data_IF_593673989868
#
_entry.id   IF_593673989868
#
_cell.length_a   1.000
_cell.length_b   1.000
_cell.length_c   1.000
_cell.angle_alpha   90.00
_cell.angle_beta   90.00
_cell.angle_gamma   90.00
#
_symmetry.space_group_name_H-M   'P 1'
#
loop_
_entity.id
_entity.type
_entity.pdbx_description
1 polymer ?
#
# COMPACT_ATOMS: atom_id res chain seq x y z
N UNK A 1 8.60 -17.52 -20.88
CA UNK A 1 9.55 -16.02 -19.83
C UNK A 1 10.02 -16.41 -18.91
N UNK A 2 11.04 -16.15 -17.84
CA UNK A 2 11.80 -16.59 -16.98
C UNK A 2 12.45 -15.39 -16.85
N UNK A 3 11.89 -14.48 -15.87
CA UNK A 3 12.23 -13.20 -15.29
C UNK A 3 12.79 -13.00 -14.11
N UNK A 4 14.47 -12.68 -14.67
CA UNK A 4 15.43 -13.29 -13.22
C UNK A 4 15.25 -12.13 -12.38
N UNK A 5 15.37 -10.48 -12.94
CA UNK A 5 15.53 -9.85 -12.20
C UNK A 5 14.66 -8.52 -12.22
N UNK A 6 13.69 -8.04 -11.32
CA UNK A 6 12.43 -7.09 -12.23
C UNK A 6 12.34 -6.04 -11.17
N UNK A 7 11.81 -5.23 -11.77
CA UNK A 7 11.08 -4.16 -10.76
C UNK A 7 9.96 -4.54 -10.02
N UNK A 8 9.96 -4.77 -8.68
CA UNK A 8 8.60 -5.21 -8.08
C UNK A 8 7.74 -3.72 -7.18
N UNK A 9 6.77 -3.47 -7.87
CA UNK A 9 5.91 -2.71 -7.22
C UNK A 9 4.52 -3.33 -6.40
N UNK A 10 4.47 -2.85 -5.18
CA UNK A 10 3.09 -2.85 -4.38
C UNK A 10 2.64 -1.97 -3.61
N UNK A 11 1.39 -1.86 -3.58
CA UNK A 11 0.60 -0.94 -3.32
C UNK A 11 -0.32 -1.41 -2.28
N UNK A 12 -0.44 -0.57 -1.25
CA UNK A 12 -1.08 -0.78 0.24
C UNK A 12 -0.34 -2.22 0.51
N UNK A 13 -1.76 -3.77 0.87
CA UNK A 13 -1.36 -4.38 1.65
C UNK A 13 -0.04 -5.23 0.38
N UNK A 14 -0.13 -4.83 -0.88
CA UNK A 14 0.69 -5.71 -1.72
C UNK A 14 2.16 -5.01 -1.78
N UNK A 15 2.26 -3.73 -0.90
CA UNK A 15 3.58 -2.98 -0.56
C UNK A 15 4.03 -4.00 0.58
N UNK A 16 3.68 -4.68 1.26
CA UNK A 16 3.79 -5.31 2.77
C UNK A 16 4.30 -6.95 2.11
N UNK A 17 3.76 -7.56 1.02
CA UNK A 17 4.26 -8.66 0.53
C UNK A 17 5.29 -8.39 -0.26
N UNK A 18 4.57 -7.36 -1.15
CA UNK A 18 6.37 -7.27 -1.91
C UNK A 18 7.10 -6.83 -1.30
N UNK A 19 7.59 -6.07 -0.09
CA UNK A 19 8.70 -6.04 1.15
C UNK A 19 9.32 -7.36 1.71
N UNK A 20 8.08 -8.29 1.84
CA UNK A 20 8.49 -9.33 1.82
C UNK A 20 9.20 -10.84 1.03
N UNK A 21 8.69 -9.87 -0.30
CA UNK A 21 9.24 -10.85 -0.65
C UNK A 21 10.93 -10.56 -1.10
N UNK A 22 10.75 -9.09 -1.41
CA UNK A 22 12.13 -8.25 -1.55
C UNK A 22 13.05 -8.81 -0.12
N UNK A 23 12.74 -9.17 0.83
CA UNK A 23 13.23 -9.68 2.64
C UNK A 23 14.05 -10.88 2.03
N UNK A 24 13.17 -11.82 1.29
CA UNK A 24 13.53 -13.32 1.22
C UNK A 24 14.51 -13.26 -0.59
N UNK A 25 14.05 -12.75 -1.07
CA UNK A 25 14.42 -12.84 -2.75
C UNK A 25 15.02 -11.46 -3.16
N UNK A 26 16.26 -11.02 -2.81
CA UNK A 26 16.75 -9.60 -2.97
C UNK A 26 17.19 -9.53 -4.20
N UNK A 27 17.99 -11.00 -4.71
CA UNK A 27 18.50 -10.97 -5.89
C UNK A 27 17.72 -10.81 -7.26
N UNK A 28 16.34 -11.33 -6.69
CA UNK A 28 15.47 -11.19 -7.90
C UNK A 28 14.96 -9.68 -8.38
N UNK A 29 15.26 -8.96 -7.31
CA UNK A 29 14.51 -7.42 -7.41
C UNK A 29 15.47 -6.14 -7.82
N UNK A 30 15.05 -5.57 -8.98
CA UNK A 30 16.00 -4.36 -9.51
C UNK A 30 15.64 -4.20 -8.59
N UNK A 31 14.67 -2.69 -8.23
CA UNK A 31 14.13 -1.98 -7.49
C UNK A 31 12.70 -2.33 -6.57
N UNK A 32 12.41 -1.89 -5.45
CA UNK A 32 11.07 -2.16 -4.94
C UNK A 32 10.28 -0.67 -4.79
N UNK A 33 9.33 -0.63 -5.36
CA UNK A 33 8.55 0.48 -5.43
C UNK A 33 7.22 0.17 -4.30
N UNK A 34 7.04 0.75 -3.09
CA UNK A 34 6.67 0.78 -2.39
C UNK A 34 5.09 2.34 -2.47
N UNK A 35 3.87 1.55 -2.93
CA UNK A 35 2.50 2.74 -2.77
C UNK A 35 2.50 2.55 -1.54
N UNK A 36 1.92 3.81 -1.21
CA UNK A 36 1.44 3.71 0.02
C UNK A 36 1.36 2.81 1.18
N UNK A 37 2.46 2.07 1.43
CA UNK A 37 2.33 0.36 1.98
C UNK A 37 2.07 0.22 3.58
N UNK A 38 0.97 -0.77 3.30
CA UNK A 38 0.48 -1.21 4.48
C UNK A 38 1.32 -1.66 5.36
N UNK A 39 0.95 -1.83 7.02
CA UNK A 39 1.85 -2.83 7.73
C UNK A 39 2.91 -2.65 7.81
N UNK A 40 3.20 -1.22 7.85
CA UNK A 40 4.97 -0.88 8.07
C UNK A 40 4.77 -0.40 9.81
N UNK A 41 3.81 0.59 10.35
CA UNK A 41 4.01 0.95 11.86
C UNK A 41 3.89 0.09 13.09
N UNK A 42 4.47 -0.06 13.80
CA UNK A 42 4.37 -1.16 15.10
C UNK A 42 2.83 -0.41 15.87
N UNK A 43 2.08 -1.67 16.07
CA UNK A 43 0.74 -1.07 17.08
C UNK A 43 0.99 -0.68 18.27
N UNK A 44 1.35 0.31 18.75
CA UNK A 44 0.94 0.61 20.40
C UNK A 44 0.20 0.92 21.11
N UNK A 45 -0.84 0.51 22.08
CA UNK A 45 -2.01 0.34 22.52
C UNK A 45 -1.38 1.48 23.66
N UNK A 46 -0.64 2.20 24.03
CA UNK A 46 -0.59 3.30 24.68
C UNK A 46 -0.94 4.26 24.25
N UNK A 47 -0.82 4.51 22.77
CA UNK A 47 -0.66 5.53 22.35
C UNK A 47 -2.19 6.23 22.07
N UNK A 48 -2.67 7.62 22.33
CA UNK A 48 -3.87 8.01 22.47
C UNK A 48 -4.62 8.13 21.53
N UNK A 49 -5.50 6.67 21.21
CA UNK A 49 -6.72 6.78 19.85
C UNK A 49 -6.59 8.20 19.48
N UNK A 50 -6.54 8.63 18.14
CA UNK A 50 -6.92 9.83 17.52
C UNK A 50 -8.34 10.59 17.73
N UNK A 51 -8.42 11.73 18.38
CA UNK A 51 -9.44 12.30 18.95
C UNK A 51 -11.06 12.24 18.49
N UNK A 52 -10.34 11.49 16.38
CA UNK A 52 -11.37 11.81 15.81
C UNK A 52 -12.55 10.45 15.93
N UNK A 53 -12.17 9.24 16.60
CA UNK A 53 -13.20 8.11 16.59
C UNK A 53 -13.73 8.35 18.10
N UNK A 54 -14.88 8.23 18.03
CA UNK A 54 -15.81 8.14 19.57
C UNK A 54 -15.59 6.83 19.74
N UNK A 55 -15.80 6.78 21.70
CA UNK A 55 -15.37 5.52 21.77
C UNK A 55 -16.41 4.26 22.04
N UNK A 56 -17.74 4.69 21.50
CA UNK A 56 -19.26 3.40 20.57
C UNK A 56 -18.34 2.97 19.45
N UNK A 57 -16.98 3.56 18.45
CA UNK A 57 -16.99 2.79 17.45
C UNK A 57 -15.85 1.80 17.90
N UNK A 58 -15.28 1.56 18.62
CA UNK A 58 -14.82 0.30 19.22
C UNK A 58 -14.62 -0.95 19.20
N UNK A 59 -16.36 -1.44 19.66
CA UNK A 59 -17.24 -2.49 19.27
C UNK A 59 -17.15 -2.52 17.67
N UNK A 60 -17.41 -1.89 17.47
CA UNK A 60 -17.99 -1.81 15.54
C UNK A 60 -16.24 -2.20 14.68
N UNK A 61 -15.18 -1.95 15.29
CA UNK A 61 -13.90 -1.43 14.70
C UNK A 61 -13.20 -3.22 15.29
N UNK A 62 -14.00 -4.15 16.80
CA UNK A 62 -13.69 -5.71 17.08
C UNK A 62 -14.73 -6.08 16.19
N UNK A 63 -15.32 -5.87 15.54
CA UNK A 63 -16.56 -6.57 14.95
C UNK A 63 -15.77 -6.56 13.48
N UNK A 64 -15.30 -5.95 13.09
CA UNK A 64 -14.81 -5.21 11.61
C UNK A 64 -13.37 -6.61 11.41
N UNK A 65 -12.94 -6.92 12.75
CA UNK A 65 -11.31 -7.62 12.92
C UNK A 65 -12.35 -9.37 12.93
N UNK A 66 -13.51 -9.74 13.14
CA UNK A 66 -13.58 -11.06 13.47
C UNK A 66 -14.88 -11.20 12.42
N UNK A 67 -15.39 -10.41 11.61
CA UNK A 67 -16.09 -10.45 10.43
C UNK A 67 -16.06 -10.19 9.37
N UNK A 68 -15.50 -10.90 8.33
CA UNK A 68 -15.12 -10.17 6.73
C UNK A 68 -15.68 -8.95 6.28
N UNK A 69 -15.46 -8.03 5.76
CA UNK A 69 -16.33 -6.99 5.21
C UNK A 69 -17.63 -7.48 4.50
N UNK A 70 -16.94 -8.10 3.43
CA UNK A 70 -17.77 -8.41 2.54
C UNK A 70 -18.50 -9.90 2.68
N UNK A 71 -18.69 -10.81 4.02
CA UNK A 71 -19.22 -11.43 4.04
C UNK A 71 -21.16 -10.63 4.22
N UNK A 72 -21.49 -9.92 5.01
CA UNK A 72 -22.62 -9.07 4.38
C UNK A 72 -23.46 -8.97 2.94
N UNK A 73 -22.34 -8.65 2.48
CA UNK A 73 -22.26 -8.68 0.31
C UNK A 73 -22.51 -9.77 0.03
N UNK A 74 -22.08 -10.96 0.59
CA UNK A 74 -22.31 -12.59 0.10
C UNK A 74 -23.38 -12.81 0.34
N UNK A 75 -24.01 -12.53 1.85
CA UNK A 75 -25.33 -13.01 2.33
C UNK A 75 -26.51 -12.24 1.57
N UNK A 76 -26.27 -11.25 0.58
CA UNK A 76 -27.37 -10.94 0.08
C UNK A 76 -27.77 -11.52 -1.44
N UNK A 77 -26.72 -12.62 -1.71
CA UNK A 77 -27.09 -13.30 -2.93
C UNK A 77 -27.38 -12.87 -4.06
N UNK A 78 -28.25 -12.74 -4.56
CA UNK A 78 -28.81 -11.81 -5.82
C UNK A 78 -28.96 -10.66 -6.08
N UNK A 79 -28.87 -10.11 -4.80
CA UNK A 79 -29.53 -8.56 -4.51
C UNK A 79 -27.84 -7.89 -4.46
N UNK A 80 -26.89 -8.71 -4.34
CA UNK A 80 -25.27 -8.05 -4.42
C UNK A 80 -24.79 -7.49 -5.38
N UNK A 81 -24.99 -7.38 -6.78
CA UNK A 81 -24.32 -6.58 -8.40
C UNK A 81 -25.28 -5.32 -7.78
N UNK A 82 -26.33 -4.99 -7.34
CA UNK A 82 -27.34 -4.43 -7.32
C UNK A 82 -26.42 -2.87 -6.15
N UNK A 83 -26.06 -3.95 -5.10
CA UNK A 83 -25.75 -3.50 -3.37
C UNK A 83 -24.20 -2.68 -3.73
N UNK A 84 -23.58 -3.62 -4.84
CA UNK A 84 -22.38 -3.16 -4.97
C UNK A 84 -22.26 -1.92 -6.00
N UNK A 85 -23.15 -1.82 -6.80
CA UNK A 85 -23.07 -1.27 -7.71
C UNK A 85 -23.74 0.50 -7.12
N UNK A 86 -24.64 0.26 -6.41
CA UNK A 86 -24.78 1.89 -5.37
C UNK A 86 -23.30 2.09 -4.60
N UNK A 87 -23.01 1.29 -4.13
CA UNK A 87 -21.79 1.17 -3.13
C UNK A 87 -20.50 1.98 -4.05
N UNK A 88 -20.47 1.79 -5.18
CA UNK A 88 -19.39 1.97 -6.26
C UNK A 88 -19.65 2.82 -6.98
N UNK A 89 -20.95 3.75 -6.81
CA UNK A 89 -21.90 4.71 -8.25
C UNK A 89 -20.76 5.80 -8.40
N UNK A 90 -19.28 5.94 -7.60
CA UNK A 90 -18.62 6.61 -7.51
C UNK A 90 -17.15 6.46 -8.58
N UNK A 91 -17.34 5.16 -9.09
CA UNK A 91 -16.23 4.29 -9.78
C UNK A 91 -16.13 5.19 -11.34
N UNK A 92 -17.17 5.63 -11.82
CA UNK A 92 -16.85 6.23 -13.15
C UNK A 92 -16.16 7.54 -12.94
N UNK A 93 -16.01 8.22 -12.14
CA UNK A 93 -14.63 9.54 -12.08
C UNK A 93 -13.55 8.94 -11.91
N UNK A 94 -13.11 7.74 -11.90
CA UNK A 94 -11.94 7.47 -11.81
C UNK A 94 -11.98 6.41 -13.26
N UNK A 95 -12.91 5.69 -13.78
CA UNK A 95 -12.21 4.57 -14.64
C UNK A 95 -13.86 4.80 -16.20
N UNK A 96 -13.94 5.89 -16.32
CA UNK A 96 -15.25 6.39 -16.90
C UNK A 96 -14.59 6.76 -18.21
N UNK A 97 -13.00 6.71 -18.66
CA UNK A 97 -12.91 7.65 -19.18
C UNK A 97 -12.24 6.08 -20.24
N UNK A 98 -11.99 4.89 -19.26
CA UNK A 98 -11.48 3.49 -20.46
C UNK A 98 -12.48 2.78 -20.12
N UNK A 99 -13.59 2.67 -19.04
CA UNK A 99 -14.70 1.68 -18.89
C UNK A 99 -15.77 2.69 -19.02
N UNK A 100 -16.45 2.28 -20.38
CA UNK A 100 -17.90 3.26 -20.54
C UNK A 100 -19.37 2.64 -20.19
N UNK A 101 -18.70 1.40 -19.89
CA UNK A 101 -20.09 0.85 -19.17
C UNK A 101 -19.47 0.91 -17.34
N UNK A 102 -20.74 1.51 -16.69
CA UNK A 102 -21.06 2.32 -15.18
C UNK A 102 -20.89 0.50 -14.70
N UNK A 103 -21.44 -0.03 -15.31
CA UNK A 103 -22.02 -0.97 -14.34
C UNK A 103 -20.25 -2.59 -14.47
N UNK A 104 -19.89 -2.13 -15.41
CA UNK A 104 -18.58 -3.14 -15.45
C UNK A 104 -17.58 -3.16 -14.16
N UNK A 105 -17.20 -1.81 -13.43
CA UNK A 105 -16.38 -1.73 -12.64
C UNK A 105 -17.11 -2.77 -11.46
N UNK A 106 -18.18 -1.87 -10.97
CA UNK A 106 -18.93 -2.82 -9.56
C UNK A 106 -19.36 -4.12 -9.73
N UNK A 107 -19.99 -4.58 -10.74
CA UNK A 107 -19.78 -6.15 -11.70
C UNK A 107 -18.39 -6.69 -11.21
N UNK A 108 -17.35 -6.00 -11.59
CA UNK A 108 -15.94 -6.96 -11.39
C UNK A 108 -15.72 -7.08 -9.92
N UNK A 109 -15.47 -5.83 -8.99
CA UNK A 109 -15.50 -5.82 -7.83
C UNK A 109 -16.01 -7.01 -7.09
N UNK A 110 -17.70 -7.51 -7.74
CA UNK A 110 -18.18 -7.84 -6.91
C UNK A 110 -18.06 -9.02 -7.01
N UNK A 111 -17.65 -9.88 -8.42
CA UNK A 111 -17.50 -11.15 -8.58
C UNK A 111 -15.84 -11.19 -8.68
N UNK A 112 -15.23 -10.66 -8.27
CA UNK A 112 -14.01 -10.97 -7.41
C UNK A 112 -13.97 -11.39 -5.88
N UNK A 113 -15.26 -10.82 -5.17
CA UNK A 113 -15.11 -11.19 -3.81
C UNK A 113 -16.56 -12.27 -3.12
N UNK A 114 -17.23 -12.45 -3.76
CA UNK A 114 -18.36 -13.13 -3.50
C UNK A 114 -18.04 -14.52 -3.44
N UNK A 115 -16.88 -15.02 -3.87
CA UNK A 115 -16.48 -16.37 -3.93
C UNK A 115 -16.15 -16.10 -2.18
N UNK A 116 -15.03 -17.55 -1.84
CA UNK A 116 -14.49 -17.99 -0.70
C UNK A 116 -13.73 -17.23 -0.01
N UNK A 117 -13.58 -16.08 0.99
CA UNK A 117 -12.93 -14.67 1.42
C UNK A 117 -11.42 -15.24 1.36
N UNK A 118 -10.93 -16.23 0.58
CA UNK A 118 -9.21 -16.30 1.09
C UNK A 118 -8.02 -15.23 0.83
N UNK A 119 -8.47 -13.80 0.58
CA UNK A 119 -7.90 -12.60 0.79
C UNK A 119 -8.12 -11.92 1.96
N UNK A 120 -9.46 -12.03 2.39
CA UNK A 120 -9.93 -11.62 3.53
C UNK A 120 -9.64 -12.38 4.84
N UNK A 121 -9.25 -13.68 4.48
CA UNK A 121 -9.01 -14.56 5.64
C UNK A 121 -7.79 -13.91 5.68
N UNK A 122 -6.58 -14.27 4.88
CA UNK A 122 -5.42 -14.03 4.83
C UNK A 122 -5.21 -12.69 5.17
N UNK A 123 -5.80 -11.34 4.64
CA UNK A 123 -5.41 -10.10 5.81
C UNK A 123 -5.82 -10.22 7.20
N UNK A 124 -6.57 -10.68 7.65
CA UNK A 124 -6.81 -10.98 9.24
C UNK A 124 -6.13 -11.62 9.52
N UNK A 125 -5.79 -12.56 9.64
CA UNK A 125 -4.41 -13.42 9.34
C UNK A 125 -3.78 -12.66 10.23
N UNK A 126 -2.92 -11.99 9.23
CA UNK A 126 -1.46 -10.65 8.94
C UNK A 126 -2.12 -9.97 10.06
N UNK A 127 -3.31 -9.31 10.51
CA UNK A 127 -3.82 -8.31 11.09
C UNK A 127 -3.89 -8.41 12.61
N UNK A 128 -3.65 -7.73 13.53
CA UNK A 128 -4.05 -7.74 14.72
C UNK A 128 -5.14 -6.90 15.22
N UNK A 129 -4.98 -5.53 14.11
CA UNK A 129 -6.33 -4.71 14.23
C UNK A 129 -6.19 -4.08 12.75
N UNK A 130 -7.81 -3.52 11.77
CA UNK A 130 -7.44 -3.08 10.47
C UNK A 130 -6.81 -1.72 11.09
N UNK A 131 -5.59 -1.96 10.02
CA UNK A 131 -4.48 -0.93 9.85
C UNK A 131 -2.94 -1.33 10.56
N UNK A 132 -2.75 -2.32 10.81
CA UNK A 132 -1.71 -2.99 11.91
C UNK A 132 -1.49 -4.38 11.70
N UNK A 133 -0.62 -4.94 11.57
CA UNK A 133 -0.27 -5.96 11.38
C UNK A 133 0.34 -6.54 12.11
N UNK A 134 0.77 -7.65 12.41
CA UNK A 134 1.06 -8.67 13.90
C UNK A 134 2.80 -9.03 13.84
N UNK A 135 3.59 -8.47 12.61
CA UNK A 135 4.87 -8.37 12.44
C UNK A 135 5.03 -7.05 11.37
N UNK A 136 4.98 -6.08 12.40
CA UNK A 136 5.65 -4.43 11.34
C UNK A 136 6.51 -4.86 10.98
N UNK A 137 6.44 -4.01 9.31
CA UNK A 137 7.24 -4.06 8.71
C UNK A 137 8.80 -3.33 9.10
N UNK A 138 8.26 -2.28 9.47
CA UNK A 138 9.55 -1.72 10.06
C UNK A 138 10.54 -2.26 10.65
N UNK A 139 9.91 -3.00 11.45
CA UNK A 139 11.00 -3.97 12.66
C UNK A 139 12.37 -5.14 11.95
N UNK A 140 11.56 -5.22 10.42
CA UNK A 140 12.64 -6.21 9.64
C UNK A 140 13.18 -5.68 8.12
N UNK A 141 13.06 -4.87 8.27
CA UNK A 141 12.81 -3.90 7.05
C UNK A 141 14.38 -3.68 6.85
N UNK A 142 15.34 -3.36 7.67
CA UNK A 142 16.55 -2.72 7.62
C UNK A 142 17.34 -4.01 7.62
N UNK A 143 16.73 -5.14 7.49
CA UNK A 143 17.44 -6.34 6.93
C UNK A 143 17.44 -6.75 5.30
N UNK A 144 16.96 -5.86 4.94
CA UNK A 144 16.55 -5.67 2.99
C UNK A 144 18.12 -5.80 2.96
N UNK A 145 18.21 -6.54 1.86
CA UNK A 145 19.90 -6.36 1.34
C UNK A 145 20.22 -4.75 0.92
N UNK A 146 21.19 -4.06 0.79
CA UNK A 146 21.24 -2.75 0.72
C UNK A 146 21.31 -2.82 -0.84
N UNK A 147 21.73 -3.67 -1.79
CA UNK A 147 21.83 -3.69 -3.32
C UNK A 147 20.49 -3.44 -3.84
N UNK A 148 19.25 -3.40 -2.75
CA UNK A 148 17.83 -3.78 -3.59
C UNK A 148 17.35 -2.10 -3.10
N UNK A 149 17.66 -0.78 -4.43
CA UNK A 149 17.13 0.09 -4.27
C UNK A 149 15.66 0.18 -3.63
N UNK A 150 15.06 1.46 -3.40
CA UNK A 150 13.51 1.63 -2.32
C UNK A 150 13.10 2.57 -2.56
N UNK A 151 12.11 2.74 -3.39
CA UNK A 151 11.39 4.40 -3.31
C UNK A 151 9.83 4.02 -2.92
N UNK A 152 10.11 4.94 -2.25
CA UNK A 152 8.09 5.12 -1.31
C UNK A 152 7.50 5.99 -2.27
N UNK A 153 5.98 5.67 -2.52
CA UNK A 153 5.29 6.76 -2.96
C UNK A 153 3.93 6.68 -2.41
N UNK A 154 4.14 8.32 -1.76
CA UNK A 154 2.85 8.63 -0.93
C UNK A 154 2.01 9.66 -1.30
N UNK A 155 0.47 9.46 -1.33
CA UNK A 155 -0.61 10.51 -1.33
C UNK A 155 -0.59 11.58 -0.08
N UNK A 156 -0.53 13.06 -0.34
CA UNK A 156 -0.49 14.03 0.52
C UNK A 156 -1.20 13.45 1.93
N UNK A 157 -2.59 13.97 1.14
CA UNK A 157 -3.87 13.19 2.33
C UNK A 157 -4.19 12.04 2.29
N UNK A 158 -3.30 10.84 1.75
CA UNK A 158 -3.71 9.45 2.98
C UNK A 158 -3.53 9.19 4.14
N UNK A 159 -4.18 8.49 4.65
CA UNK A 159 -4.48 8.17 6.08
C UNK A 159 -3.27 6.92 6.49
N UNK A 160 -1.97 6.52 5.55
CA UNK A 160 -1.28 5.73 6.12
C UNK A 160 -0.49 6.97 6.72
N UNK A 161 0.45 6.03 7.57
CA UNK A 161 1.59 7.35 8.11
C UNK A 161 3.08 7.38 7.39
N UNK A 162 3.74 7.99 7.15
CA UNK A 162 5.04 7.99 6.62
C UNK A 162 6.34 8.11 7.52
N UNK A 163 5.85 7.72 8.70
CA UNK A 163 7.14 7.78 9.99
C UNK A 163 7.95 6.38 9.81
N UNK A 164 7.22 5.33 9.35
CA UNK A 164 8.07 4.49 9.38
C UNK A 164 9.33 4.48 8.11
N UNK A 165 8.76 5.07 6.77
CA UNK A 165 9.52 5.31 5.85
C UNK A 165 10.75 5.97 5.91
N UNK A 166 10.35 7.23 6.70
CA UNK A 166 11.03 8.05 6.83
C UNK A 166 12.65 7.79 7.93
N UNK A 167 11.84 6.84 8.89
CA UNK A 167 12.97 6.44 9.72
C UNK A 167 13.69 5.32 8.80
N UNK A 168 13.02 4.01 7.80
CA UNK A 168 13.70 3.08 7.19
C UNK A 168 14.97 4.57 6.25
N UNK A 169 14.62 5.13 5.57
CA UNK A 169 15.52 6.36 5.04
C UNK A 169 16.88 7.00 5.91
N UNK A 170 16.29 7.32 7.18
CA UNK A 170 17.84 7.38 8.14
C UNK A 170 18.21 6.54 8.53
N UNK A 171 17.57 5.18 8.69
CA UNK A 171 18.43 4.18 9.20
C UNK A 171 18.94 3.39 8.42
N UNK A 172 18.53 3.20 6.72
CA UNK A 172 19.11 2.04 6.10
C UNK A 172 20.53 3.10 5.14
N UNK A 173 21.54 3.63 5.65
CA UNK A 173 22.75 4.62 5.39
C UNK A 173 23.43 3.91 4.04
N UNK A 174 23.35 2.50 3.73
CA UNK A 174 24.11 1.22 3.23
C UNK A 174 23.32 1.63 1.63
N UNK A 175 22.14 1.78 1.43
CA UNK A 175 21.42 1.58 0.50
C UNK A 175 20.55 2.68 -0.33
N UNK A 176 19.60 2.79 -1.15
CA UNK A 176 19.51 3.71 -1.47
C UNK A 176 17.81 3.69 -1.12
N UNK A 177 17.35 4.81 -0.58
CA UNK A 177 15.80 5.16 -0.13
C UNK A 177 15.31 6.93 -0.64
N UNK A 178 14.20 6.33 -1.76
CA UNK A 178 13.73 7.73 -1.66
C UNK A 178 12.43 7.52 -1.66
N UNK A 179 11.46 8.93 -1.30
CA UNK A 179 10.72 9.06 -0.37
C UNK A 179 9.89 10.06 -1.50
N UNK A 180 8.72 9.79 -2.33
CA UNK A 180 8.20 10.86 -3.06
C UNK A 180 6.82 11.15 -2.22
N UNK A 181 6.48 12.10 -2.61
CA UNK A 181 4.80 12.52 -1.70
C UNK A 181 4.21 13.71 -2.90
N UNK A 182 3.04 13.14 -3.36
CA UNK A 182 2.33 13.26 -4.46
C UNK A 182 1.21 14.55 -4.02
N UNK A 183 0.93 15.62 -4.17
CA UNK A 183 0.03 16.31 -4.12
C UNK A 183 -1.18 16.03 -4.86
N UNK A 184 -2.60 16.23 -3.55
CA UNK A 184 -3.86 15.95 -4.38
C UNK A 184 -4.01 14.83 -3.91
N UNK A 185 -3.47 13.31 -3.46
CA UNK A 185 -3.51 12.31 -3.39
C UNK A 185 -3.92 11.97 -2.92
N UNK A 186 -4.77 11.15 -2.09
CA UNK A 186 -5.65 9.61 -1.38
C UNK A 186 -4.47 8.55 -1.09
N UNK A 187 -4.84 7.44 -0.90
CA UNK A 187 -4.31 5.92 -0.95
C UNK A 187 -3.83 5.65 -2.06
N UNK A 188 -4.97 6.26 -3.32
CA UNK A 188 -4.88 5.36 -4.82
C UNK A 188 -3.98 6.12 -5.16
N UNK A 189 -2.66 6.41 -5.11
CA UNK A 189 -1.76 7.58 -5.88
C UNK A 189 -1.83 7.36 -7.60
N UNK A 190 -1.74 5.58 -7.88
CA UNK A 190 -2.06 5.47 -8.95
C UNK A 190 -3.18 5.75 -10.11
N UNK A 191 -4.17 6.26 -9.22
CA UNK A 191 -6.00 6.50 -9.93
C UNK A 191 -5.80 7.88 -9.47
N UNK A 192 -5.37 8.60 -8.87
CA UNK A 192 -5.43 10.10 -8.22
C UNK A 192 -4.57 10.94 -9.46
N UNK A 193 -3.70 10.83 -9.24
CA UNK A 193 -2.62 11.41 -10.58
C UNK A 193 -1.83 10.14 -11.27
N UNK A 194 -2.30 9.49 -12.13
CA UNK A 194 -2.06 8.67 -12.56
C UNK A 194 -0.64 9.06 -13.82
N UNK A 195 -0.56 10.11 -14.34
CA UNK A 195 0.45 10.61 -15.22
C UNK A 195 1.88 11.02 -14.24
N UNK A 196 1.68 11.66 -13.12
CA UNK A 196 2.78 11.68 -12.36
C UNK A 196 3.20 10.48 -11.46
N UNK A 197 2.36 9.32 -10.92
CA UNK A 197 2.57 8.14 -10.78
C UNK A 197 3.58 7.22 -12.16
N UNK A 198 3.37 7.51 -12.99
CA UNK A 198 3.43 6.93 -14.42
C UNK A 198 4.97 7.44 -14.64
N UNK A 199 5.29 8.61 -14.59
CA UNK A 199 6.66 9.27 -14.67
C UNK A 199 7.73 8.60 -13.49
N UNK A 200 7.11 9.22 -12.40
CA UNK A 200 7.78 8.28 -11.49
C UNK A 200 8.50 6.94 -11.48
N UNK A 201 7.59 5.61 -11.94
CA UNK A 201 7.52 4.56 -11.83
C UNK A 201 8.38 4.12 -12.86
N UNK A 202 8.80 5.44 -14.26
CA UNK A 202 9.75 5.09 -15.50
C UNK A 202 10.76 5.50 -15.53
N UNK A 203 10.97 6.80 -14.03
CA UNK A 203 12.05 7.30 -13.98
C UNK A 203 12.71 5.75 -13.25
N UNK A 204 12.40 5.22 -12.36
CA UNK A 204 12.41 3.83 -11.46
C UNK A 204 13.30 3.08 -12.66
N UNK A 205 12.28 2.55 -13.47
CA UNK A 205 12.65 1.89 -14.62
C UNK A 205 14.04 2.15 -15.31
N UNK A 206 14.25 3.60 -15.78
CA UNK A 206 15.67 4.21 -16.17
C UNK A 206 16.71 3.92 -15.30
N UNK A 207 16.42 4.35 -14.12
CA UNK A 207 17.39 3.96 -12.89
C UNK A 207 18.07 2.52 -12.72
N UNK A 208 16.95 1.44 -13.11
CA UNK A 208 17.22 0.37 -12.49
C UNK A 208 17.97 -0.39 -13.89
N UNK A 209 17.50 0.18 -15.15
CA UNK A 209 18.05 -0.33 -16.46
C UNK A 209 19.57 0.42 -16.55
N UNK A 210 20.16 1.44 -15.92
CA UNK A 210 21.18 2.30 -16.38
C UNK A 210 22.74 1.29 -15.71
N UNK A 211 22.36 0.40 -14.43
CA UNK A 211 22.88 0.05 -13.62
C UNK A 211 23.67 0.91 -12.70
N UNK A 212 23.51 2.07 -12.67
CA UNK A 212 24.44 2.89 -11.95
C UNK A 212 24.20 2.41 -10.43
N UNK A 213 25.42 2.54 -9.85
CA UNK A 213 25.44 2.44 -8.02
C UNK A 213 24.88 3.23 -7.48
N UNK A 214 23.57 3.36 -6.87
CA UNK A 214 22.91 4.16 -6.40
C UNK A 214 23.31 4.49 -4.71
N UNK A 215 23.82 4.89 -4.56
CA UNK A 215 24.74 5.35 -3.18
C UNK A 215 23.44 5.74 -2.23
N UNK A 216 23.67 5.34 -1.24
CA UNK A 216 22.51 6.34 0.01
C UNK A 216 22.88 7.92 -0.12
N UNK A 217 21.51 8.42 0.35
CA UNK A 217 21.67 9.83 0.44
C UNK A 217 23.03 10.59 1.76
N UNK A 218 23.79 10.61 1.11
CA UNK A 218 24.86 11.34 1.99
C UNK A 218 23.83 12.26 2.94
N UNK A 219 24.04 12.73 4.41
CA UNK A 219 23.05 13.73 4.55
C UNK A 219 23.18 15.02 4.26
N UNK A 220 22.28 15.47 3.58
CA UNK A 220 21.55 16.82 3.18
C UNK A 220 21.39 17.41 4.47
N UNK A 221 22.56 18.36 5.48
CA UNK A 221 21.92 19.20 6.12
C UNK A 221 20.90 20.13 5.79
N UNK A 222 19.85 20.69 6.42
CA UNK A 222 19.28 22.03 6.03
C UNK A 222 17.98 21.39 5.46
N UNK A 223 16.63 21.19 6.01
CA UNK A 223 16.06 22.46 6.48
C UNK A 223 15.16 22.23 8.17
N UNK A 224 14.34 23.73 9.08
CA UNK A 224 13.75 23.56 10.23
C UNK A 224 12.64 23.07 10.02
N UNK A 225 12.19 22.29 11.17
CA UNK A 225 10.84 21.92 11.58
C UNK A 225 9.81 23.35 11.65
N UNK A 226 9.13 23.07 11.09
CA UNK A 226 7.96 23.85 11.91
C UNK A 226 6.13 22.96 11.45
#
# INVERSE_FOLDING_TARGET
>A
MSLERFILLGHSLGGFLASSYSLQYPQHVAHLILEDPWGFPVYDPARPRSKRLPVWSTPLQACFNYVNVLSALRALGRLGPAVMQKALSGADAYFGHFVKDSTAIPNYVYHCNVRRPTGEEAFRNLSVHFGWTKHPMVERFLNLDPKVPVTFLYGDQTFITRSPAKYIKKKRSAGYVDIKVLKGCGHNVHMDQPNEFNDIVNKVGDLADSQEKLEGDQPTDLVPEE
#
